data_IF_822136241244
#
_entry.id   IF_822136241244
#
_cell.length_a   1.000
_cell.length_b   1.000
_cell.length_c   1.000
_cell.angle_alpha   90.00
_cell.angle_beta   90.00
_cell.angle_gamma   90.00
#
_symmetry.space_group_name_H-M   'P 1'
#
loop_
_entity.id
_entity.type
_entity.pdbx_description
1 polymer ?
#
# COMPACT_ATOMS: atom_id res chain seq x y z
N UNK A 1 6.66 29.57 -21.16
CA UNK A 1 7.51 28.19 -20.87
C UNK A 1 7.26 26.90 -20.27
N UNK A 2 6.53 26.13 -20.89
CA UNK A 2 5.94 25.02 -20.82
C UNK A 2 6.68 23.71 -20.54
N UNK A 3 7.30 23.20 -20.02
CA UNK A 3 8.45 22.08 -20.19
C UNK A 3 7.02 20.79 -20.00
N UNK A 4 7.34 20.61 -21.61
CA UNK A 4 6.68 19.25 -21.84
C UNK A 4 7.15 17.76 -21.23
N UNK A 5 6.72 17.25 -20.43
CA UNK A 5 7.24 16.35 -19.84
C UNK A 5 7.27 15.05 -20.93
N UNK A 6 8.34 13.85 -20.82
CA UNK A 6 8.00 13.33 -22.01
C UNK A 6 6.54 11.70 -21.53
N UNK A 7 6.02 11.05 -22.40
CA UNK A 7 4.85 10.51 -22.58
C UNK A 7 5.81 8.90 -21.38
N UNK A 8 4.92 9.01 -20.30
CA UNK A 8 5.33 8.08 -19.23
C UNK A 8 5.09 6.69 -19.36
N UNK A 9 4.55 6.58 -20.86
CA UNK A 9 3.41 5.06 -20.82
C UNK A 9 3.89 3.83 -20.92
N UNK A 10 5.59 3.63 -20.94
CA UNK A 10 6.18 2.24 -21.62
C UNK A 10 6.90 1.44 -20.07
N UNK A 11 6.69 2.10 -18.89
CA UNK A 11 7.13 1.46 -17.96
C UNK A 11 6.32 1.03 -16.61
N UNK A 12 5.24 1.49 -16.96
CA UNK A 12 3.69 1.58 -16.26
C UNK A 12 3.38 -0.12 -15.75
N UNK A 13 3.44 -0.89 -16.90
CA UNK A 13 2.98 -2.32 -17.09
C UNK A 13 3.60 -2.86 -15.79
N UNK A 14 4.71 -3.10 -15.92
CA UNK A 14 5.72 -3.92 -14.58
C UNK A 14 5.34 -3.47 -13.34
N UNK A 15 4.95 -2.77 -13.15
CA UNK A 15 4.85 -1.79 -11.70
C UNK A 15 3.11 -2.42 -11.06
N UNK A 16 1.93 -2.69 -11.51
CA UNK A 16 1.08 -2.89 -11.75
C UNK A 16 1.13 -4.42 -10.91
N UNK A 17 1.42 -5.34 -11.85
CA UNK A 17 1.46 -6.50 -12.13
C UNK A 17 2.06 -6.57 -10.20
N UNK A 18 3.55 -6.65 -9.48
CA UNK A 18 3.75 -6.57 -8.34
C UNK A 18 2.72 -5.70 -7.19
N UNK A 19 1.99 -5.07 -7.46
CA UNK A 19 1.06 -4.10 -6.60
C UNK A 19 0.29 -4.93 -6.57
N UNK A 20 -0.69 -5.91 -7.16
CA UNK A 20 -1.53 -7.21 -7.07
C UNK A 20 -1.48 -8.40 -5.97
N UNK A 21 0.24 -8.55 -6.00
CA UNK A 21 0.81 -9.85 -5.32
C UNK A 21 1.13 -9.27 -3.46
N UNK A 22 0.89 -7.93 -3.45
CA UNK A 22 0.85 -7.38 -1.79
C UNK A 22 -0.79 -7.75 -1.32
N UNK A 23 0.14 -8.02 -0.06
CA UNK A 23 -1.75 -8.66 0.43
C UNK A 23 -2.24 -6.90 0.67
N UNK A 24 -3.78 -6.77 0.44
CA UNK A 24 -4.62 -6.02 1.47
C UNK A 24 -4.20 -5.19 2.80
N UNK A 25 -3.95 -5.92 3.88
CA UNK A 25 -3.56 -5.84 4.67
C UNK A 25 -1.89 -5.37 5.13
N UNK A 26 -1.55 -5.35 4.12
CA UNK A 26 -0.24 -4.82 3.87
C UNK A 26 -0.21 -3.30 3.61
N UNK A 27 -1.30 -3.10 2.04
CA UNK A 27 -1.33 -1.63 1.69
C UNK A 27 -2.04 -0.86 2.78
N UNK A 28 -2.80 -2.08 3.40
CA UNK A 28 -3.82 -0.60 5.02
C UNK A 28 -2.61 0.04 5.82
N UNK A 29 -1.77 -1.27 6.16
CA UNK A 29 -0.46 -0.99 7.01
C UNK A 29 0.16 0.59 6.55
N UNK A 30 0.80 0.41 5.65
CA UNK A 30 1.69 0.58 4.93
C UNK A 30 0.95 3.05 4.25
N UNK A 31 -0.77 2.45 3.86
CA UNK A 31 -1.22 3.95 4.48
C UNK A 31 -1.78 4.12 5.35
N UNK A 32 -1.43 3.78 6.62
CA UNK A 32 -1.31 3.69 7.94
C UNK A 32 -0.41 4.24 8.59
N UNK A 33 0.43 3.99 7.98
CA UNK A 33 2.42 5.05 8.24
C UNK A 33 2.09 6.06 7.42
N UNK A 34 1.60 6.74 6.07
CA UNK A 34 1.55 7.99 6.37
C UNK A 34 0.58 9.04 6.78
N UNK A 35 1.85 10.14 7.16
CA UNK A 35 0.88 11.13 7.89
C UNK A 35 -0.13 11.20 7.24
N UNK A 36 -1.15 12.00 8.16
CA UNK A 36 -1.92 12.55 6.95
C UNK A 36 -1.85 13.77 6.40
N UNK A 37 -1.44 14.60 7.30
CA UNK A 37 -0.18 15.72 6.38
C UNK A 37 0.54 15.74 5.29
N UNK A 38 0.96 14.92 5.19
CA UNK A 38 2.03 14.31 3.84
C UNK A 38 0.87 13.64 2.85
N UNK A 39 0.65 15.33 2.55
CA UNK A 39 -0.68 15.16 0.98
C UNK A 39 0.17 14.79 -0.38
N UNK A 40 1.40 15.41 -0.38
CA UNK A 40 2.12 14.50 -1.83
C UNK A 40 2.44 12.93 -1.67
N UNK A 41 2.79 12.40 -0.43
CA UNK A 41 2.54 11.05 -0.71
C UNK A 41 1.56 10.52 -0.51
N UNK A 42 0.50 10.33 0.14
CA UNK A 42 -1.03 10.07 0.14
C UNK A 42 -1.58 10.22 -1.20
N UNK A 43 -1.38 11.58 -2.28
CA UNK A 43 -1.66 11.67 -3.82
C UNK A 43 -1.05 10.83 -4.31
N UNK A 44 0.80 10.42 -4.37
CA UNK A 44 1.29 9.21 -5.19
C UNK A 44 0.85 8.14 -5.13
N UNK A 45 0.38 7.24 -3.46
CA UNK A 45 0.48 6.31 -3.37
C UNK A 45 -1.65 6.10 -4.19
N UNK A 46 -2.32 7.10 -3.35
CA UNK A 46 -3.16 7.08 -4.58
C UNK A 46 -3.83 6.85 -5.87
N UNK A 47 -2.50 7.03 -6.60
CA UNK A 47 -2.23 7.42 -8.04
C UNK A 47 -1.48 6.10 -8.53
N UNK A 48 -0.74 5.52 -7.81
CA UNK A 48 -0.23 4.59 -8.18
C UNK A 48 -0.70 3.20 -8.75
N UNK A 49 -1.90 2.93 -8.03
CA UNK A 49 -2.77 1.88 -8.66
C UNK A 49 -4.18 2.34 -8.90
N UNK A 50 -5.29 1.44 -9.50
CA UNK A 50 -6.59 1.68 -9.41
C UNK A 50 -7.03 0.83 -8.37
N UNK A 51 -6.04 -0.47 -7.69
CA UNK A 51 -6.14 -0.95 -6.50
C UNK A 51 -6.18 -0.11 -5.09
N UNK A 52 -4.73 0.63 -5.21
CA UNK A 52 -5.30 1.37 -3.84
C UNK A 52 -5.39 2.47 -4.02
N UNK A 53 -6.41 3.37 -5.25
CA UNK A 53 -7.53 4.39 -5.20
C UNK A 53 -8.97 3.43 -4.77
N UNK A 54 -9.11 2.36 -5.11
CA UNK A 54 -10.11 1.69 -4.04
C UNK A 54 -10.43 1.60 -3.15
N UNK A 55 -8.80 1.22 -2.02
CA UNK A 55 -8.53 1.55 -0.77
C UNK A 55 -9.31 2.48 0.04
N UNK A 56 -8.88 3.72 -0.49
CA UNK A 56 -9.30 5.15 0.11
C UNK A 56 -10.79 5.31 -0.35
N UNK A 57 -11.05 5.28 -1.64
CA UNK A 57 -12.66 5.36 -2.05
C UNK A 57 -13.88 4.40 -1.64
N UNK A 58 -13.23 3.27 -0.86
CA UNK A 58 -13.77 2.12 -0.08
C UNK A 58 -14.66 2.72 1.20
N UNK A 59 -13.87 3.53 2.15
CA UNK A 59 -13.97 3.97 3.35
C UNK A 59 -15.28 5.03 3.14
N UNK A 60 -15.89 4.83 4.70
CA UNK A 60 -17.93 5.63 4.75
C UNK A 60 -17.06 7.31 5.04
N UNK A 61 -15.80 7.11 5.30
CA UNK A 61 -15.52 8.72 5.05
C UNK A 61 -14.64 9.23 4.31
N UNK A 62 -14.74 9.19 2.84
CA UNK A 62 -13.71 9.24 2.02
C UNK A 62 -13.07 10.71 1.54
N UNK A 63 -14.28 11.76 1.73
CA UNK A 63 -14.08 13.41 1.73
C UNK A 63 -13.62 13.62 2.68
N UNK A 64 -14.29 13.41 3.97
CA UNK A 64 -13.35 13.97 5.87
C UNK A 64 -12.21 13.22 5.43
N UNK A 65 -11.19 12.21 5.16
CA UNK A 65 -10.18 12.41 5.42
C UNK A 65 -8.98 13.19 4.27
N UNK A 66 -10.16 13.18 2.79
CA UNK A 66 -9.00 14.38 1.78
C UNK A 66 -9.66 15.72 2.76
N UNK A 67 -10.44 16.03 3.36
CA UNK A 67 -10.63 17.36 3.64
C UNK A 67 -9.72 17.76 5.07
N UNK A 68 -8.63 16.45 6.02
CA UNK A 68 -7.97 16.38 7.02
C UNK A 68 -7.04 16.83 6.44
N UNK A 69 -6.62 15.92 5.50
CA UNK A 69 -5.28 15.46 4.80
C UNK A 69 -5.41 17.30 3.92
N UNK A 70 -6.12 18.08 3.40
CA UNK A 70 -5.68 19.34 2.84
C UNK A 70 -5.73 20.19 4.04
N UNK A 71 -6.93 20.47 4.88
CA UNK A 71 -6.81 21.00 6.34
C UNK A 71 -5.44 21.24 7.05
N UNK A 72 -4.92 20.30 6.95
CA UNK A 72 -3.66 20.06 7.86
C UNK A 72 -2.30 20.27 7.17
N UNK A 73 -2.32 20.57 5.66
CA UNK A 73 -1.73 21.18 4.64
C UNK A 73 -1.83 22.66 4.63
N UNK A 74 -2.99 23.66 5.00
CA UNK A 74 -3.59 25.04 4.58
C UNK A 74 -3.97 24.89 3.87
N UNK A 75 -4.84 24.03 3.24
CA UNK A 75 -5.46 24.08 2.01
C UNK A 75 -6.87 23.88 2.79
N UNK A 76 -7.69 24.99 2.06
CA UNK A 76 -9.35 25.29 2.35
C UNK A 76 -9.72 25.73 1.49
N UNK A 77 -11.59 24.96 1.54
CA UNK A 77 -11.88 25.79 0.52
C UNK A 77 -12.59 27.31 0.77
N UNK A 78 -12.61 27.98 -0.01
CA UNK A 78 -12.90 29.60 -0.11
C UNK A 78 -14.47 29.37 0.12
N UNK A 79 -15.28 31.10 0.60
CA UNK A 79 -16.93 30.96 0.64
C UNK A 79 -17.15 30.97 -0.18
N UNK A 80 -17.06 30.96 -1.32
CA UNK A 80 -17.34 31.43 -2.74
C UNK A 80 -18.24 30.00 -3.38
N UNK A 81 -16.73 28.29 -2.90
CA UNK A 81 -17.51 27.15 -2.95
C UNK A 81 -18.58 27.10 -2.15
N UNK A 82 -19.61 26.45 -3.20
CA UNK A 82 -20.80 25.74 -2.24
C UNK A 82 -20.35 24.79 -1.77
N UNK A 83 -20.35 24.60 -0.19
CA UNK A 83 -19.99 23.84 0.62
C UNK A 83 -20.57 22.13 0.59
N UNK A 84 -21.58 22.57 0.06
CA UNK A 84 -22.23 21.31 -0.03
C UNK A 84 -21.87 20.19 -1.19
N UNK A 85 -20.62 20.69 -2.22
CA UNK A 85 -20.31 19.94 -3.30
C UNK A 85 -18.47 19.95 -3.48
N UNK A 86 -17.97 20.15 -2.38
CA UNK A 86 -16.60 20.46 -2.49
C UNK A 86 -16.13 18.54 -2.41
N UNK A 87 -14.98 18.30 -3.78
CA UNK A 87 -14.39 17.40 -3.57
C UNK A 87 -13.32 17.15 -3.10
N UNK A 88 -12.93 17.41 -1.60
CA UNK A 88 -11.92 17.61 -1.33
C UNK A 88 -10.90 16.52 -2.23
N UNK A 89 -10.90 15.49 -2.66
CA UNK A 89 -10.06 14.33 -3.06
C UNK A 89 -9.37 15.25 -4.52
N UNK A 90 -10.51 15.55 -5.05
CA UNK A 90 -9.91 16.47 -6.23
C UNK A 90 -9.18 17.75 -6.03
N UNK A 91 -9.47 18.56 -5.41
CA UNK A 91 -8.51 19.74 -4.84
C UNK A 91 -7.42 19.27 -4.61
N UNK A 92 -6.95 17.94 -3.79
CA UNK A 92 -6.02 17.59 -2.96
C UNK A 92 -5.22 17.00 -4.63
N UNK A 93 -5.60 16.24 -5.27
CA UNK A 93 -4.81 15.67 -6.58
C UNK A 93 -4.84 16.85 -7.51
N UNK A 94 -5.26 18.18 -7.51
CA UNK A 94 -5.25 19.31 -8.39
C UNK A 94 -4.28 20.13 -7.79
N UNK A 95 -3.56 19.95 -6.54
CA UNK A 95 -2.71 20.78 -5.99
C UNK A 95 -1.54 20.11 -6.16
N UNK A 96 -1.03 18.81 -5.89
CA UNK A 96 -0.25 18.14 -5.99
C UNK A 96 0.02 17.82 -7.26
N UNK A 97 -0.49 17.86 -8.29
CA UNK A 97 -0.15 17.15 -9.79
C UNK A 97 0.08 18.70 -10.39
N UNK A 98 -0.64 20.36 -9.75
CA UNK A 98 0.20 22.12 -10.15
C UNK A 98 1.69 21.89 -9.94
N UNK A 99 1.26 21.61 -8.25
CA UNK A 99 1.82 22.52 -7.80
C UNK A 99 3.09 21.82 -6.56
N UNK A 100 3.04 20.70 -6.41
CA UNK A 100 3.18 19.69 -5.49
C UNK A 100 4.59 19.04 -5.39
N UNK A 101 4.98 19.11 -6.49
CA UNK A 101 6.67 19.12 -7.15
C UNK A 101 7.49 20.28 -7.85
N UNK A 102 6.87 21.24 -7.45
CA UNK A 102 7.53 22.34 -7.82
C UNK A 102 9.19 22.59 -6.88
N UNK A 103 10.12 23.12 -8.03
CA UNK A 103 11.27 22.22 -7.64
C UNK A 103 11.87 24.24 -7.26
N UNK A 104 10.45 25.37 -7.59
CA UNK A 104 11.34 26.30 -7.05
C UNK A 104 11.27 26.80 -5.84
N UNK A 105 11.89 27.25 -4.97
CA UNK A 105 12.23 27.92 -3.68
C UNK A 105 11.02 28.30 -3.39
N UNK A 106 10.26 28.09 -1.78
CA UNK A 106 9.40 28.48 -1.44
C UNK A 106 7.39 28.19 -1.98
N UNK A 107 7.49 27.14 -2.88
CA UNK A 107 7.14 26.71 -3.27
C UNK A 107 6.57 25.16 -3.63
N UNK A 108 5.56 24.40 -4.00
CA UNK A 108 5.29 23.26 -3.78
C UNK A 108 5.38 22.44 -2.28
N UNK A 109 6.57 21.30 -2.23
CA UNK A 109 6.50 20.77 -0.99
C UNK A 109 7.17 21.68 -0.19
N UNK A 110 8.42 22.93 -0.38
CA UNK A 110 8.58 23.57 0.79
C UNK A 110 7.46 24.57 1.33
N UNK A 111 6.45 24.99 0.54
CA UNK A 111 5.10 25.71 0.77
C UNK A 111 4.34 24.76 1.68
N UNK A 112 3.98 23.54 0.88
CA UNK A 112 3.25 22.49 1.81
C UNK A 112 3.73 22.51 3.57
N UNK A 113 4.84 21.93 3.06
CA UNK A 113 5.70 21.70 4.80
C UNK A 113 5.24 23.24 5.61
N UNK A 114 6.15 24.30 4.92
CA UNK A 114 5.58 26.07 5.76
C UNK A 114 4.05 25.88 6.09
N UNK A 115 2.82 25.40 5.31
CA UNK A 115 1.97 25.93 5.30
C UNK A 115 1.39 24.44 7.06
N UNK A 116 2.26 23.28 6.96
CA UNK A 116 1.80 22.41 7.97
C UNK A 116 2.13 22.76 8.92
N UNK A 117 3.01 23.37 9.08
CA UNK A 117 4.44 23.82 10.42
C UNK A 117 3.13 25.04 11.21
N UNK A 118 2.68 26.19 10.20
CA UNK A 118 2.07 27.08 10.67
C UNK A 118 0.67 26.77 11.53
N UNK A 119 -0.23 25.07 10.78
CA UNK A 119 -1.05 24.71 10.97
C UNK A 119 -1.50 23.98 12.61
N UNK A 120 0.12 23.21 12.71
CA UNK A 120 0.77 22.87 14.42
C UNK A 120 0.35 23.66 14.89
N UNK A 121 1.65 24.83 14.75
CA UNK A 121 1.49 25.85 15.55
C UNK A 121 0.28 26.31 16.05
N UNK A 122 -1.39 26.92 15.26
CA UNK A 122 -2.22 27.64 14.69
C UNK A 122 -2.75 26.15 16.35
N UNK A 123 -3.21 25.32 15.69
CA UNK A 123 -3.86 24.11 17.28
C UNK A 123 -3.15 24.36 18.43
N UNK A 124 -1.93 24.33 18.60
CA UNK A 124 -1.23 24.32 19.71
C UNK A 124 -1.37 25.52 20.33
N UNK A 125 -1.58 26.86 19.99
CA UNK A 125 -1.44 27.72 20.25
C UNK A 125 -3.18 28.40 20.46
N UNK A 126 -4.32 28.16 19.96
CA UNK A 126 -5.14 28.58 19.56
C UNK A 126 -6.15 27.90 19.71
N UNK A 127 -5.69 26.22 20.39
CA UNK A 127 -7.09 25.66 20.89
C UNK A 127 -8.13 25.17 19.65
N UNK A 128 -7.65 26.07 18.16
CA UNK A 128 -8.82 25.59 16.97
C UNK A 128 -8.11 23.63 16.88
N UNK A 129 -9.22 23.05 17.35
CA UNK A 129 -9.50 21.78 17.04
C UNK A 129 -9.76 21.65 15.52
N UNK A 130 -8.69 20.77 14.98
CA UNK A 130 -9.05 20.57 13.68
C UNK A 130 -10.68 19.07 13.66
N UNK A 131 -11.88 20.37 13.35
CA UNK A 131 -12.98 19.93 13.32
C UNK A 131 -13.17 19.57 14.96
N UNK A 132 -14.34 19.61 15.89
CA UNK A 132 -15.17 19.19 16.44
C UNK A 132 -16.25 18.37 15.58
N UNK A 133 -15.94 17.55 14.79
CA UNK A 133 -16.80 16.98 13.72
C UNK A 133 -16.21 15.95 13.13
N UNK A 134 -15.91 14.84 13.42
CA UNK A 134 -15.89 13.28 13.10
C UNK A 134 -14.20 13.21 13.12
N UNK A 135 -13.80 12.66 14.03
CA UNK A 135 -12.71 11.65 14.27
C UNK A 135 -13.12 10.40 15.19
N UNK A 136 -14.23 10.03 14.69
CA UNK A 136 -14.60 8.49 15.64
C UNK A 136 -13.55 7.42 14.38
N UNK A 137 -12.49 8.25 13.76
CA UNK A 137 -11.29 7.12 13.37
C UNK A 137 -10.69 6.51 14.88
N UNK A 138 -11.79 5.63 15.04
CA UNK A 138 -11.24 4.68 16.07
C UNK A 138 -10.69 5.21 17.37
N UNK A 139 -11.82 4.72 18.45
CA UNK A 139 -11.23 5.03 19.70
C UNK A 139 -9.17 4.69 19.77
N UNK A 140 -8.44 5.50 20.16
CA UNK A 140 -6.92 5.05 19.85
C UNK A 140 -6.37 4.24 21.10
N UNK A 141 -7.29 2.95 21.28
CA UNK A 141 -6.60 2.49 22.21
C UNK A 141 -7.03 0.17 22.01
N UNK A 142 -7.70 0.85 20.52
CA UNK A 142 -7.61 -0.56 19.78
C UNK A 142 -6.48 -0.81 19.24
N UNK A 143 -5.08 -1.00 19.59
CA UNK A 143 -3.80 -1.88 19.28
C UNK A 143 -4.87 -2.38 18.26
N UNK A 144 -4.50 -2.28 16.80
CA UNK A 144 -4.46 -2.97 15.33
C UNK A 144 -3.51 -4.28 15.71
N UNK A 145 -4.43 -5.35 16.26
CA UNK A 145 -3.81 -6.63 16.67
C UNK A 145 -3.28 -7.30 15.25
N UNK A 146 -2.20 -6.89 15.49
CA UNK A 146 -1.31 -7.19 14.48
C UNK A 146 -1.58 -9.07 14.50
N UNK A 147 -2.11 -9.77 13.67
CA UNK A 147 -2.33 -10.98 13.06
C UNK A 147 -1.41 -11.76 13.67
N UNK A 148 -1.84 -12.60 14.23
CA UNK A 148 -0.48 -13.48 14.99
C UNK A 148 0.60 -14.21 14.00
N UNK A 149 -0.17 -14.22 13.12
CA UNK A 149 0.54 -14.74 11.99
C UNK A 149 1.85 -14.10 11.27
N UNK A 150 1.34 -12.75 11.75
CA UNK A 150 2.15 -11.28 10.80
C UNK A 150 3.27 -10.87 11.72
N UNK A 151 2.73 -10.98 13.27
CA UNK A 151 3.85 -11.15 14.14
C UNK A 151 4.99 -12.35 14.16
N UNK A 152 4.85 -13.12 13.33
CA UNK A 152 5.61 -14.31 12.85
C UNK A 152 6.56 -13.89 11.79
N UNK A 153 6.03 -12.64 11.05
CA UNK A 153 6.86 -12.19 9.84
C UNK A 153 8.38 -11.63 9.96
N UNK A 154 9.39 -12.28 9.69
CA UNK A 154 10.43 -11.49 9.98
C UNK A 154 11.45 -11.73 8.78
N UNK A 155 12.38 -10.16 7.98
CA UNK A 155 12.98 -10.22 6.80
C UNK A 155 14.80 -10.51 7.82
N UNK A 156 15.08 -11.00 6.31
CA UNK A 156 16.46 -11.45 6.96
C UNK A 156 17.85 -10.03 6.70
N UNK A 157 17.90 -9.25 7.84
CA UNK A 157 18.61 -8.03 7.63
C UNK A 157 20.45 -8.77 7.07
N UNK A 158 20.41 -9.60 6.63
CA UNK A 158 21.80 -9.87 5.91
C UNK A 158 21.79 -9.38 4.61
N UNK A 159 20.73 -9.74 3.69
CA UNK A 159 20.96 -9.45 2.47
C UNK A 159 20.52 -8.19 1.30
N UNK A 160 21.42 -7.18 1.34
CA UNK A 160 21.87 -6.12 0.93
C UNK A 160 21.33 -6.26 -0.98
N UNK A 161 21.43 -7.56 -1.34
CA UNK A 161 21.22 -7.53 -2.70
C UNK A 161 19.52 -7.64 -3.20
N UNK A 162 19.28 -6.46 -4.50
CA UNK A 162 18.17 -6.56 -4.44
C UNK A 162 17.16 -7.42 -5.64
N UNK A 163 17.98 -8.12 -5.75
CA UNK A 163 17.80 -9.36 -6.57
C UNK A 163 16.98 -9.96 -5.87
N UNK A 164 17.45 -10.39 -4.53
CA UNK A 164 16.03 -11.56 -3.76
C UNK A 164 15.30 -11.24 -2.70
N UNK A 165 14.95 -9.54 -2.42
CA UNK A 165 14.27 -9.62 -1.44
C UNK A 165 12.58 -10.19 -1.87
N UNK A 166 12.05 -10.84 -2.99
CA UNK A 166 10.72 -11.58 -3.00
C UNK A 166 10.52 -12.96 -1.93
N UNK A 167 11.79 -12.92 -1.86
CA UNK A 167 12.03 -14.33 -0.71
C UNK A 167 12.56 -14.24 0.80
N UNK A 168 12.66 -12.81 1.15
CA UNK A 168 13.16 -12.51 2.08
C UNK A 168 12.30 -12.52 3.14
N UNK A 169 10.89 -12.54 3.20
CA UNK A 169 10.14 -12.67 3.98
C UNK A 169 9.90 -14.26 4.77
N UNK A 170 10.34 -14.51 5.52
CA UNK A 170 10.33 -15.89 6.41
C UNK A 170 8.94 -15.66 7.86
N UNK A 171 8.25 -16.96 8.16
CA UNK A 171 7.89 -17.23 9.54
C UNK A 171 8.76 -17.71 10.03
N UNK A 172 8.78 -17.10 11.51
CA UNK A 172 9.56 -17.15 12.68
C UNK A 172 8.61 -18.37 13.21
N UNK A 173 9.46 -19.74 13.07
CA UNK A 173 8.95 -21.05 13.94
C UNK A 173 9.83 -20.41 15.69
N UNK A 174 8.53 -20.79 16.50
CA UNK A 174 9.08 -20.21 17.45
C UNK A 174 9.74 -21.67 18.25
N UNK A 175 10.84 -21.22 18.94
CA UNK A 175 11.71 -22.54 19.38
C UNK A 175 10.61 -23.75 20.00
N UNK A 176 9.95 -23.42 20.81
CA UNK A 176 8.90 -24.07 21.64
C UNK A 176 8.26 -25.37 20.56
N UNK A 177 8.30 -25.02 19.46
CA UNK A 177 7.25 -25.95 18.66
C UNK A 177 8.09 -26.90 17.93
N UNK A 178 9.93 -26.72 18.45
CA UNK A 178 10.84 -27.38 17.63
C UNK A 178 10.80 -28.41 18.51
N UNK A 179 10.61 -28.38 20.00
CA UNK A 179 11.31 -29.08 21.02
C UNK A 179 10.41 -30.32 20.86
N UNK A 180 8.95 -30.13 20.31
CA UNK A 180 8.10 -31.50 20.76
C UNK A 180 7.99 -32.28 19.58
N UNK A 181 9.12 -31.36 18.15
CA UNK A 181 9.29 -32.43 16.62
C UNK A 181 10.33 -33.40 17.13
N UNK A 182 11.03 -32.64 17.94
CA UNK A 182 12.66 -33.94 18.67
C UNK A 182 12.32 -35.27 19.52
N UNK A 183 11.00 -34.75 19.96
CA UNK A 183 10.48 -35.66 21.01
C UNK A 183 10.22 -37.05 20.45
N UNK A 184 9.44 -36.92 19.54
CA UNK A 184 8.70 -37.88 18.49
C UNK A 184 9.79 -38.39 17.41
N UNK A 185 10.69 -38.35 17.26
CA UNK A 185 11.55 -39.10 16.68
C UNK A 185 12.79 -40.04 16.95
N UNK A 186 12.42 -40.07 18.53
CA UNK A 186 13.29 -41.40 19.14
C UNK A 186 12.71 -42.54 19.63
N UNK A 187 11.30 -42.83 19.38
CA UNK A 187 10.86 -43.72 19.66
C UNK A 187 10.04 -44.60 18.62
N UNK A 188 11.25 -44.53 17.33
CA UNK A 188 10.78 -45.34 16.34
C UNK A 188 11.85 -46.26 15.67
N UNK A 189 12.88 -46.46 16.24
CA UNK A 189 14.00 -47.27 16.01
C UNK A 189 12.88 -48.67 16.36
N UNK A 190 12.51 -49.51 15.40
CA UNK A 190 11.77 -50.85 15.61
C UNK A 190 11.60 -51.31 14.68
N UNK A 191 12.56 -52.19 13.70
CA UNK A 191 12.58 -53.07 12.71
C UNK A 191 11.34 -53.29 12.10
N UNK A 192 11.21 -53.18 10.39
CA UNK A 192 10.32 -53.93 9.83
C UNK A 192 11.14 -53.77 8.43
N UNK A 193 12.02 -54.98 8.23
CA UNK A 193 12.69 -55.65 7.25
C UNK A 193 11.38 -56.51 6.72
N UNK A 194 10.71 -55.58 5.79
CA UNK A 194 9.86 -56.71 4.46
C UNK A 194 10.13 -56.02 3.14
N UNK A 195 11.40 -56.63 1.96
CA UNK A 195 10.89 -56.83 0.68
C UNK A 195 9.54 -56.23 0.39
N UNK A 196 9.38 -55.96 -0.76
CA UNK A 196 9.13 -56.40 -2.16
C UNK A 196 8.89 -55.41 -3.15
N UNK A 197 9.18 -55.51 -4.35
CA UNK A 197 9.39 -55.57 -5.62
C UNK A 197 7.92 -54.59 -5.97
N UNK A 198 8.01 -54.00 -7.04
CA UNK A 198 7.52 -54.11 -8.28
C UNK A 198 5.89 -52.85 -8.63
N UNK A 199 5.76 -52.15 -8.75
CA UNK A 199 5.31 -51.70 -10.60
C UNK A 199 5.71 -51.04 -11.05
N UNK A 200 6.20 -50.42 -12.60
CA UNK A 200 6.22 -49.73 -13.51
C UNK A 200 4.88 -49.65 -14.24
N UNK A 201 4.65 -47.93 -14.20
CA UNK A 201 3.61 -47.78 -15.14
C UNK A 201 4.10 -46.62 -15.62
N UNK A 202 4.20 -46.30 -17.02
CA UNK A 202 4.45 -45.36 -18.00
C UNK A 202 2.82 -44.59 -17.97
N UNK A 203 2.78 -43.12 -18.49
CA UNK A 203 1.63 -42.56 -19.12
C UNK A 203 2.18 -41.07 -19.03
N UNK A 204 2.91 -40.88 -20.42
CA UNK A 204 1.93 -40.86 -21.64
C UNK A 204 0.85 -39.75 -21.64
N UNK A 205 0.43 -38.77 -22.64
CA UNK A 205 0.03 -38.02 -23.51
C UNK A 205 -0.17 -36.66 -21.74
N UNK A 206 -0.05 -35.73 -22.71
CA UNK A 206 -0.87 -35.32 -24.31
C UNK A 206 -1.08 -34.06 -24.62
N UNK A 207 -0.71 -33.22 -25.90
CA UNK A 207 -0.61 -32.25 -26.09
C UNK A 207 -1.87 -31.45 -25.73
N UNK A 208 -2.00 -29.87 -26.12
CA UNK A 208 -2.80 -29.59 -26.10
C UNK A 208 -2.38 -27.97 -26.86
N UNK A 209 -1.10 -27.64 -27.98
CA UNK A 209 -1.54 -26.32 -28.47
C UNK A 209 -2.37 -25.52 -28.82
N UNK A 210 -3.46 -24.91 -28.12
CA UNK A 210 -4.63 -23.72 -28.28
C UNK A 210 -3.83 -22.40 -28.73
N UNK A 211 -4.10 -22.50 -30.24
CA UNK A 211 -3.80 -21.22 -31.24
C UNK A 211 -5.28 -20.79 -31.30
N UNK A 212 -5.46 -19.72 -30.95
CA UNK A 212 -6.60 -18.40 -31.71
C UNK A 212 -5.70 -17.32 -31.55
N UNK A 213 -5.36 -17.31 -33.20
CA UNK A 213 -6.50 -15.83 -33.61
C UNK A 213 -6.38 -14.55 -33.48
N UNK A 214 -5.72 -13.91 -34.67
CA UNK A 214 -6.00 -12.45 -35.17
C UNK A 214 -7.57 -12.21 -34.94
N UNK A 215 -7.40 -10.88 -34.15
CA UNK A 215 -7.99 -9.48 -34.74
C UNK A 215 -7.90 -8.25 -34.77
N UNK A 216 -7.08 -7.99 -36.24
CA UNK A 216 -7.03 -6.74 -36.43
C UNK A 216 -8.58 -6.03 -36.51
N UNK A 217 -8.33 -4.85 -36.18
CA UNK A 217 -9.57 -3.95 -36.42
C UNK A 217 -8.88 -2.36 -36.72
N UNK A 218 -8.58 -2.43 -37.47
CA UNK A 218 -8.38 -0.40 -37.82
C UNK A 218 -9.79 0.05 -37.26
N UNK A 219 -9.85 1.08 -37.11
CA UNK A 219 -10.96 2.01 -37.08
C UNK A 219 -10.24 3.45 -37.08
N UNK A 220 -11.04 4.38 -37.96
CA UNK A 220 -10.45 5.54 -38.62
C UNK A 220 -10.45 6.72 -37.47
#
# INVERSE_FOLDING_TARGET
>A
MVCASPPMERRAVSLLHYMRIIPLEILLIVRGYIHPSDLPTHICFYQSSPWIADIYDSEMDTEDFWELACWSCGIGATGVDSQDNVRWRDIAIDCIERDGFCTIPGCGEELLEANRQRMITAIEETEIKPFEVFFDCVPSNDVLFMHPILERLAFNAEYRNRSTVLYDARLRVDDSDVEDARSEADEEEGDEDEDLSGAESAGDDGMSEGSTDDEDSSRD
#
